data_IF_740789735385
#
_entry.id   IF_740789735385
#
_cell.length_a   1.000
_cell.length_b   1.000
_cell.length_c   1.000
_cell.angle_alpha   90.00
_cell.angle_beta   90.00
_cell.angle_gamma   90.00
#
_symmetry.space_group_name_H-M   'P 1'
#
loop_
_entity.id
_entity.type
_entity.pdbx_description
1 polymer ?
#
# COMPACT_ATOMS: atom_id res chain seq x y z
N UNK A 1 14.80 39.35 3.13
CA UNK A 1 14.45 40.50 3.34
C UNK A 1 14.37 41.83 4.34
N UNK A 2 15.88 42.17 4.53
CA UNK A 2 16.17 43.02 5.78
C UNK A 2 15.32 44.14 5.63
N UNK A 3 13.96 44.57 6.25
CA UNK A 3 12.77 45.27 6.63
C UNK A 3 13.55 46.24 7.71
N UNK A 4 13.44 47.40 7.71
CA UNK A 4 14.08 48.27 8.49
C UNK A 4 13.30 48.49 9.44
N UNK A 5 14.11 47.57 10.38
CA UNK A 5 13.15 47.74 11.72
C UNK A 5 13.52 49.18 12.59
N UNK A 6 12.16 49.02 12.89
CA UNK A 6 11.76 50.36 13.67
C UNK A 6 11.96 50.43 15.33
N UNK A 7 12.73 50.85 15.93
CA UNK A 7 13.08 50.62 17.12
C UNK A 7 11.70 51.39 17.80
N UNK A 8 10.55 51.09 18.17
CA UNK A 8 9.67 52.00 18.82
C UNK A 8 9.87 52.44 20.33
N UNK A 9 10.55 50.77 20.76
CA UNK A 9 10.79 50.86 22.10
C UNK A 9 12.09 50.34 22.55
N UNK A 10 12.30 50.72 24.20
CA UNK A 10 14.19 50.99 24.87
C UNK A 10 13.49 50.73 26.10
N UNK A 11 15.22 50.16 26.94
CA UNK A 11 15.06 50.24 28.35
C UNK A 11 15.37 51.23 28.57
N UNK A 12 14.67 51.89 29.63
CA UNK A 12 15.29 52.70 30.29
C UNK A 12 16.12 53.09 31.39
N UNK A 13 16.38 54.10 32.14
CA UNK A 13 17.36 54.05 33.37
C UNK A 13 17.10 53.01 34.78
N UNK A 14 15.66 52.47 35.07
CA UNK A 14 15.23 51.79 35.79
C UNK A 14 15.02 50.33 35.05
N UNK A 15 15.22 50.21 34.05
CA UNK A 15 15.69 48.96 33.25
C UNK A 15 14.07 48.43 32.49
N UNK A 16 12.98 49.69 32.72
CA UNK A 16 11.89 49.60 31.82
C UNK A 16 11.76 49.78 30.39
N UNK A 17 10.97 48.75 30.17
CA UNK A 17 10.89 49.15 28.51
C UNK A 17 9.64 50.55 28.47
N UNK A 18 10.07 51.39 27.67
CA UNK A 18 9.41 52.27 27.26
C UNK A 18 9.28 52.83 25.80
N UNK A 19 8.11 53.74 25.35
CA UNK A 19 7.84 53.62 23.97
C UNK A 19 8.68 55.13 23.72
N UNK A 20 9.40 55.27 22.52
CA UNK A 20 9.60 56.47 22.32
C UNK A 20 8.86 57.90 22.28
N UNK A 21 7.62 57.62 22.01
CA UNK A 21 6.86 58.65 22.61
C UNK A 21 6.70 59.50 24.26
N UNK A 22 7.39 58.39 24.78
CA UNK A 22 6.97 58.85 26.60
C UNK A 22 8.34 59.40 27.16
N UNK A 23 9.45 59.14 26.17
CA UNK A 23 10.69 60.14 26.35
C UNK A 23 11.17 61.33 26.15
N UNK A 24 11.67 62.27 26.31
CA UNK A 24 12.67 63.17 25.64
C UNK A 24 13.41 62.82 24.66
N UNK A 25 13.29 63.63 23.48
CA UNK A 25 14.01 63.22 22.31
C UNK A 25 15.77 63.43 22.45
N UNK A 26 16.42 63.10 21.63
CA UNK A 26 17.39 62.82 21.53
C UNK A 26 18.79 61.76 22.54
N UNK A 27 19.09 62.21 22.80
CA UNK A 27 20.84 61.13 24.06
C UNK A 27 19.77 61.74 25.42
N UNK A 28 18.99 62.84 25.44
CA UNK A 28 18.50 63.19 26.56
C UNK A 28 17.37 61.96 27.21
N UNK A 29 16.53 60.92 26.30
CA UNK A 29 16.18 59.34 26.63
C UNK A 29 16.55 59.08 27.52
N UNK A 30 17.48 59.02 28.13
CA UNK A 30 18.58 58.36 28.92
C UNK A 30 18.32 56.34 28.49
N UNK A 31 17.83 56.30 27.31
CA UNK A 31 17.68 55.27 27.16
C UNK A 31 18.66 54.08 26.29
N UNK A 32 18.35 52.82 26.71
CA UNK A 32 19.83 51.67 26.60
C UNK A 32 18.93 50.84 25.29
N UNK A 33 20.35 49.79 24.47
CA UNK A 33 19.74 48.74 24.00
C UNK A 33 19.77 47.35 25.32
N UNK A 34 18.41 47.27 25.21
CA UNK A 34 18.81 45.68 26.58
C UNK A 34 19.59 44.54 25.72
N UNK A 35 20.10 44.61 24.66
CA UNK A 35 20.87 43.77 24.39
C UNK A 35 22.61 43.75 23.72
N UNK A 36 22.54 45.24 23.38
CA UNK A 36 24.33 45.27 22.96
C UNK A 36 24.53 46.66 23.97
N UNK A 37 23.99 46.98 25.00
CA UNK A 37 23.80 47.96 26.19
C UNK A 37 24.20 49.25 25.62
N UNK A 38 24.04 49.60 24.64
CA UNK A 38 24.37 50.68 23.78
C UNK A 38 23.18 51.93 24.22
N UNK A 39 23.71 53.48 24.36
CA UNK A 39 22.82 54.41 24.35
C UNK A 39 22.30 54.22 22.80
N UNK A 40 21.32 54.71 23.55
CA UNK A 40 19.82 55.17 21.83
C UNK A 40 19.22 56.39 21.99
N UNK A 41 19.24 56.94 20.69
CA UNK A 41 18.86 58.70 20.29
C UNK A 41 17.66 58.24 20.05
N UNK A 42 16.49 58.82 20.96
CA UNK A 42 15.13 59.21 20.89
C UNK A 42 14.94 59.76 19.50
N UNK A 43 14.79 59.60 18.17
CA UNK A 43 14.43 60.59 17.14
C UNK A 43 12.41 60.62 17.09
N UNK A 44 12.28 61.71 17.11
CA UNK A 44 11.05 62.43 17.02
C UNK A 44 10.92 62.68 15.82
N UNK A 45 10.06 62.65 14.61
CA UNK A 45 10.30 62.99 13.23
C UNK A 45 8.76 63.45 12.86
N UNK A 46 8.55 64.76 12.46
CA UNK A 46 7.32 65.66 12.51
C UNK A 46 6.59 64.65 10.59
N UNK A 47 7.79 64.21 10.22
CA UNK A 47 7.83 63.42 8.87
C UNK A 47 7.68 62.01 8.30
N UNK A 48 9.08 61.43 9.50
CA UNK A 48 9.28 59.86 9.53
C UNK A 48 9.11 59.51 10.80
N UNK A 49 8.79 58.12 10.79
CA UNK A 49 8.13 57.43 11.99
C UNK A 49 9.43 57.80 13.36
N UNK A 50 8.31 57.64 14.26
CA UNK A 50 9.43 58.05 15.76
C UNK A 50 9.95 56.61 15.78
N UNK A 51 10.92 56.73 16.55
CA UNK A 51 11.75 55.46 16.91
C UNK A 51 13.34 55.60 17.32
N UNK A 52 14.11 54.68 18.17
CA UNK A 52 15.02 54.64 18.75
C UNK A 52 16.33 54.44 17.69
N UNK A 53 17.48 55.17 17.53
CA UNK A 53 18.30 54.96 16.72
C UNK A 53 19.88 54.59 17.74
N UNK A 54 20.31 53.62 17.11
CA UNK A 54 22.20 52.85 17.87
C UNK A 54 22.47 54.40 17.96
N UNK A 55 23.63 54.98 18.84
CA UNK A 55 24.29 56.26 18.74
C UNK A 55 25.54 56.05 18.35
N UNK A 56 26.30 55.47 17.86
CA UNK A 56 27.60 54.48 17.69
C UNK A 56 27.87 53.92 16.41
N UNK A 57 28.02 54.45 15.41
CA UNK A 57 28.10 53.59 14.02
C UNK A 57 28.93 53.08 13.90
N UNK A 58 29.89 52.57 14.82
CA UNK A 58 31.31 51.65 14.66
C UNK A 58 31.00 50.30 15.43
N UNK A 59 30.30 50.12 16.44
CA UNK A 59 30.27 48.50 17.40
C UNK A 59 30.09 47.88 16.65
N UNK A 60 28.94 47.53 15.34
CA UNK A 60 28.40 46.69 14.65
C UNK A 60 27.57 45.76 14.92
N UNK A 61 26.73 46.81 15.92
CA UNK A 61 25.39 45.94 16.79
C UNK A 61 24.94 45.36 15.61
N UNK A 62 24.68 43.69 15.89
CA UNK A 62 23.49 42.82 14.83
C UNK A 62 22.06 43.47 15.58
N UNK A 63 21.37 44.59 15.08
CA UNK A 63 20.07 45.02 14.86
C UNK A 63 19.03 44.21 14.89
N UNK A 64 18.86 43.27 14.21
CA UNK A 64 18.55 41.44 14.40
C UNK A 64 18.13 40.99 15.82
N UNK A 65 19.12 40.52 16.32
CA UNK A 65 19.20 40.12 17.85
C UNK A 65 18.73 41.42 18.55
N UNK A 66 19.10 42.53 18.49
CA UNK A 66 18.50 43.83 19.40
C UNK A 66 17.11 43.95 19.29
N UNK A 67 16.24 43.79 18.05
CA UNK A 67 15.19 43.76 18.11
C UNK A 67 14.70 42.45 18.41
N UNK A 68 14.72 41.55 18.54
CA UNK A 68 14.36 40.14 18.76
C UNK A 68 14.31 40.79 20.33
N UNK A 69 15.64 40.75 21.38
CA UNK A 69 15.40 41.19 22.69
C UNK A 69 14.68 41.96 22.90
N UNK A 70 14.68 43.31 22.32
CA UNK A 70 13.42 44.04 22.63
C UNK A 70 11.80 43.46 23.12
N UNK A 71 11.89 43.01 21.94
CA UNK A 71 10.72 42.68 21.73
C UNK A 71 9.92 41.30 22.50
N UNK A 72 10.83 40.67 22.93
CA UNK A 72 10.97 39.50 24.24
C UNK A 72 10.99 40.17 25.37
N UNK A 73 11.76 41.63 25.64
CA UNK A 73 11.38 41.97 27.08
C UNK A 73 10.50 42.88 27.13
N UNK A 74 9.74 43.13 25.82
CA UNK A 74 8.52 44.17 25.82
C UNK A 74 7.33 43.09 25.97
N UNK A 75 7.62 42.00 25.54
CA UNK A 75 5.96 41.11 25.61
C UNK A 75 6.07 40.54 26.93
N UNK A 76 7.45 40.39 27.98
CA UNK A 76 7.33 40.33 29.50
C UNK A 76 6.56 41.14 30.32
N UNK A 77 7.09 42.34 29.96
CA UNK A 77 6.65 43.60 30.62
C UNK A 77 4.84 43.63 30.57
N UNK A 78 4.72 43.72 29.28
CA UNK A 78 3.24 43.78 28.89
C UNK A 78 2.27 42.38 29.92
N UNK A 79 3.18 41.36 29.29
CA UNK A 79 2.55 40.30 30.82
C UNK A 79 1.94 40.56 32.30
N UNK A 80 3.48 41.27 32.76
CA UNK A 80 3.71 41.76 33.93
C UNK A 80 2.38 42.89 34.36
N UNK A 81 2.31 43.48 33.42
CA UNK A 81 1.75 44.86 33.77
C UNK A 81 0.02 44.79 33.70
N UNK A 82 -0.33 43.73 31.99
CA UNK A 82 -1.81 43.78 32.27
C UNK A 82 -2.34 42.66 32.94
N UNK A 83 -1.43 41.36 33.32
CA UNK A 83 -1.96 40.24 34.44
C UNK A 83 -2.82 39.71 33.28
N UNK A 84 -2.25 39.65 32.30
CA UNK A 84 -3.68 38.63 31.50
C UNK A 84 -3.05 38.42 30.25
N UNK A 85 -3.44 36.87 29.53
CA UNK A 85 -3.03 36.09 28.53
C UNK A 85 -3.93 35.79 27.49
N UNK A 86 -4.36 35.57 26.42
CA UNK A 86 -5.31 35.36 25.97
C UNK A 86 -4.68 33.16 25.50
N UNK A 87 -5.28 32.44 25.73
CA UNK A 87 -5.14 30.92 25.90
C UNK A 87 -5.66 30.13 25.06
N UNK A 88 -4.90 29.34 24.10
CA UNK A 88 -5.79 28.25 23.44
C UNK A 88 -6.89 27.57 23.75
N UNK A 89 -7.55 26.96 22.90
CA UNK A 89 -8.35 25.71 23.36
C UNK A 89 -7.50 24.55 23.97
N UNK A 90 -7.69 23.67 24.38
CA UNK A 90 -6.48 22.21 24.55
C UNK A 90 -8.13 21.27 24.03
N UNK A 91 -7.17 20.59 22.93
CA UNK A 91 -7.63 20.12 22.12
C UNK A 91 -9.21 20.26 21.81
N UNK A 92 -10.12 20.73 22.09
CA UNK A 92 -11.02 21.71 21.62
C UNK A 92 -12.47 21.27 23.11
N UNK A 93 -11.89 20.65 24.30
CA UNK A 93 -12.26 19.83 25.24
C UNK A 93 -12.60 21.38 25.99
N UNK A 94 -11.66 21.80 26.51
CA UNK A 94 -11.56 23.37 27.08
C UNK A 94 -11.38 24.19 25.99
N UNK A 95 -12.35 25.14 25.94
CA UNK A 95 -12.47 26.39 24.88
C UNK A 95 -11.09 27.30 24.93
N UNK A 96 -10.90 27.81 23.96
CA UNK A 96 -9.63 29.16 24.26
C UNK A 96 -10.36 30.08 25.25
N UNK A 97 -9.73 30.85 26.09
CA UNK A 97 -9.95 31.67 26.90
C UNK A 97 -9.43 32.70 27.44
N UNK A 98 -9.54 33.94 27.93
CA UNK A 98 -8.40 34.67 28.96
C UNK A 98 -8.18 34.43 30.36
N UNK A 99 -7.09 34.24 30.63
CA UNK A 99 -6.13 34.33 31.69
C UNK A 99 -6.11 35.34 32.40
N UNK A 100 -6.61 35.48 33.86
CA UNK A 100 -6.22 36.36 34.59
C UNK A 100 -5.46 36.66 35.35
N UNK A 101 -3.96 37.07 35.87
CA UNK A 101 -3.09 37.17 36.56
C UNK A 101 -3.09 37.76 38.13
N UNK A 102 -2.76 37.11 39.10
CA UNK A 102 -2.54 37.96 40.47
C UNK A 102 -1.31 38.34 40.75
N UNK A 103 -0.35 37.39 40.46
CA UNK A 103 0.53 37.62 40.12
C UNK A 103 2.35 37.24 39.21
N UNK A 104 2.66 38.13 38.53
CA UNK A 104 3.79 37.47 37.34
C UNK A 104 4.55 37.82 38.05
N UNK A 105 5.56 36.72 37.52
CA UNK A 105 7.02 36.84 37.51
C UNK A 105 7.90 37.16 36.31
N UNK A 106 8.48 37.85 35.94
CA UNK A 106 9.55 37.88 34.45
C UNK A 106 10.61 37.70 35.21
N UNK A 107 11.44 37.22 34.24
CA UNK A 107 13.19 36.87 33.84
C UNK A 107 13.71 37.75 33.03
N UNK A 108 13.94 39.28 33.91
CA UNK A 108 14.63 40.06 32.34
C UNK A 108 16.08 39.60 32.22
N UNK A 109 16.91 38.67 32.38
CA UNK A 109 18.14 38.23 32.53
C UNK A 109 18.28 37.47 31.20
N UNK A 110 18.47 37.84 30.00
CA UNK A 110 18.84 37.39 28.63
C UNK A 110 20.01 36.62 29.07
N UNK A 111 21.06 36.36 29.89
CA UNK A 111 22.26 35.91 29.96
C UNK A 111 22.55 35.59 31.41
N UNK A 112 22.07 34.11 31.40
CA UNK A 112 22.40 33.08 32.52
C UNK A 112 22.60 31.62 31.96
N UNK A 113 22.88 30.90 32.81
CA UNK A 113 23.76 29.43 32.79
C UNK A 113 22.66 28.29 33.06
N UNK A 114 21.71 28.88 34.24
CA UNK A 114 20.71 28.10 34.61
C UNK A 114 18.90 28.49 33.74
N UNK A 115 18.33 27.32 33.37
CA UNK A 115 17.30 27.41 32.65
C UNK A 115 15.83 27.97 33.45
N UNK A 116 15.21 28.92 33.39
CA UNK A 116 13.67 29.36 34.21
C UNK A 116 12.74 29.56 32.98
N UNK A 117 11.55 29.73 33.00
CA UNK A 117 10.73 29.81 32.43
C UNK A 117 10.75 31.72 32.12
N UNK A 118 10.39 31.81 30.81
CA UNK A 118 10.27 33.63 30.42
C UNK A 118 9.30 34.46 31.36
N UNK A 119 8.13 33.73 31.68
CA UNK A 119 7.11 34.10 32.71
C UNK A 119 6.71 32.81 33.29
N UNK A 120 6.47 33.89 35.00
CA UNK A 120 6.02 32.91 35.61
C UNK A 120 4.70 33.70 35.79
N UNK A 121 3.36 33.11 36.10
CA UNK A 121 2.16 33.41 36.26
C UNK A 121 1.22 33.01 37.26
N UNK A 122 0.71 33.23 38.19
CA UNK A 122 0.17 32.54 39.04
C UNK A 122 -1.65 33.37 39.16
N UNK A 123 -2.68 32.41 38.62
CA UNK A 123 -3.69 33.10 38.99
C UNK A 123 -4.62 33.01 40.77
N UNK A 124 -6.06 34.00 40.50
CA UNK A 124 -6.65 34.14 41.75
C UNK A 124 -6.93 32.80 42.86
N UNK A 125 -6.95 31.55 41.95
CA UNK A 125 -6.82 30.16 42.58
C UNK A 125 -5.83 29.58 43.22
N UNK A 126 -4.99 30.32 42.89
CA UNK A 126 -2.98 29.85 42.89
C UNK A 126 -3.27 28.82 41.54
N UNK A 127 -3.38 28.62 40.91
CA UNK A 127 -2.88 27.62 38.96
C UNK A 127 -1.88 28.54 38.58
N UNK A 128 -0.76 28.50 38.59
CA UNK A 128 0.34 28.41 38.56
C UNK A 128 0.78 27.97 36.65
N UNK A 129 1.29 28.99 35.72
CA UNK A 129 1.22 28.90 34.30
C UNK A 129 2.83 29.33 33.92
N UNK A 130 3.37 28.56 33.32
CA UNK A 130 4.94 29.01 32.53
C UNK A 130 4.63 29.50 31.32
N UNK A 131 4.91 30.42 30.50
CA UNK A 131 4.55 30.81 30.01
C UNK A 131 6.43 31.05 28.62
N UNK A 132 6.21 30.91 27.61
CA UNK A 132 7.50 30.34 26.99
C UNK A 132 7.81 31.25 25.43
N UNK A 133 7.99 31.99 25.38
CA UNK A 133 7.94 32.61 23.84
C UNK A 133 9.69 31.87 23.54
N UNK A 134 8.94 32.05 21.87
CA UNK A 134 9.82 31.01 20.64
C UNK A 134 10.33 32.24 19.16
N UNK A 135 10.95 32.35 18.89
CA UNK A 135 11.28 32.63 17.54
C UNK A 135 12.11 31.69 16.63
N UNK A 136 11.74 32.15 14.82
CA UNK A 136 12.50 31.32 14.47
C UNK A 136 14.37 30.91 14.00
N UNK A 137 14.83 31.68 15.02
CA UNK A 137 16.05 31.81 15.04
C UNK A 137 16.25 31.08 16.25
N UNK A 138 16.26 29.66 16.07
CA UNK A 138 16.48 28.96 17.77
C UNK A 138 17.39 29.49 18.57
N UNK A 139 16.95 30.21 20.11
CA UNK A 139 17.89 30.44 20.83
C UNK A 139 17.42 29.69 21.82
N UNK A 140 17.94 27.96 21.02
CA UNK A 140 18.24 27.39 21.71
C UNK A 140 18.67 26.85 23.32
N UNK A 141 17.74 26.91 24.02
CA UNK A 141 18.61 26.83 25.53
C UNK A 141 19.04 26.10 26.10
N UNK A 142 20.46 26.09 26.66
CA UNK A 142 21.37 25.03 27.39
C UNK A 142 21.05 23.92 27.34
N UNK A 143 20.05 23.74 28.21
CA UNK A 143 18.95 22.70 29.10
C UNK A 143 17.58 22.51 28.58
N UNK A 144 16.93 21.40 28.55
CA UNK A 144 16.06 21.32 28.74
C UNK A 144 15.13 21.46 30.28
N UNK A 145 14.04 22.10 30.05
CA UNK A 145 12.78 21.87 31.27
C UNK A 145 12.00 20.79 31.31
N UNK A 146 11.93 20.27 32.26
CA UNK A 146 10.75 19.25 32.57
C UNK A 146 9.63 19.95 32.97
N UNK A 147 8.82 20.37 31.65
CA UNK A 147 6.97 20.82 31.69
C UNK A 147 6.44 19.46 32.44
N UNK A 148 6.94 18.51 32.54
CA UNK A 148 5.84 17.38 33.11
C UNK A 148 5.33 18.35 34.74
N UNK A 149 3.85 18.08 34.41
CA UNK A 149 2.60 18.00 35.47
C UNK A 149 2.46 20.16 35.81
N UNK A 150 3.14 20.53 35.03
CA UNK A 150 2.92 22.06 34.96
C UNK A 150 1.83 22.57 34.05
N UNK A 151 1.33 23.43 34.01
CA UNK A 151 0.44 24.26 33.05
C UNK A 151 1.46 25.26 32.15
N UNK A 152 1.88 24.68 31.15
CA UNK A 152 3.37 25.50 29.84
C UNK A 152 2.55 25.92 29.02
N UNK A 153 2.55 27.37 28.39
CA UNK A 153 1.96 27.91 27.83
C UNK A 153 3.36 28.11 26.16
N UNK A 154 3.23 27.61 25.37
CA UNK A 154 4.74 28.36 24.07
C UNK A 154 3.76 28.92 23.35
N UNK A 155 4.53 30.48 23.05
CA UNK A 155 4.09 31.34 22.15
C UNK A 155 5.19 31.80 21.24
N UNK A 156 5.06 31.70 19.83
CA UNK A 156 6.00 31.90 18.72
C UNK A 156 5.51 33.26 18.43
N UNK A 157 6.70 34.54 18.78
CA UNK A 157 6.80 35.61 18.55
C UNK A 157 7.37 36.31 16.95
N UNK A 158 7.72 34.82 16.33
CA UNK A 158 8.36 35.05 15.05
C UNK A 158 7.78 36.13 14.04
N UNK A 159 6.52 36.38 13.66
CA UNK A 159 5.68 37.34 13.06
C UNK A 159 5.23 38.30 14.13
N UNK A 160 5.71 38.40 15.22
CA UNK A 160 5.27 40.34 15.65
C UNK A 160 5.98 41.11 15.34
N UNK A 161 5.80 42.08 15.97
CA UNK A 161 6.36 43.30 16.31
C UNK A 161 6.45 43.89 16.93
N UNK A 162 7.26 45.17 17.41
CA UNK A 162 6.90 46.12 18.72
C UNK A 162 5.33 46.46 18.87
N UNK A 163 4.93 46.91 17.88
CA UNK A 163 3.37 47.34 17.75
C UNK A 163 2.53 46.66 17.38
N UNK A 164 2.70 45.23 17.50
CA UNK A 164 1.53 44.02 17.60
C UNK A 164 1.39 43.35 18.61
N UNK A 165 2.31 43.20 19.29
CA UNK A 165 2.84 41.95 19.90
C UNK A 165 1.98 42.21 21.60
N UNK A 166 1.49 43.00 21.87
CA UNK A 166 0.20 43.58 23.06
C UNK A 166 -0.95 43.28 22.49
N UNK A 167 -1.71 43.30 21.51
CA UNK A 167 -2.53 43.37 20.98
C UNK A 167 -2.90 41.61 20.82
N UNK A 168 -1.91 41.16 20.22
CA UNK A 168 -1.14 39.75 19.70
C UNK A 168 -1.56 38.67 21.21
N UNK A 169 -0.54 38.79 22.39
CA UNK A 169 -0.74 38.58 23.72
C UNK A 169 -1.61 39.04 24.34
N UNK A 170 -2.76 39.48 24.01
CA UNK A 170 -3.60 39.89 24.68
C UNK A 170 -5.04 39.44 23.92
N UNK A 171 -5.34 39.05 23.18
CA UNK A 171 -6.26 39.33 22.05
C UNK A 171 -6.44 37.96 20.93
N UNK A 172 -5.46 37.58 20.32
CA UNK A 172 -5.05 36.48 19.11
C UNK A 172 -4.84 34.77 19.97
N UNK A 173 -5.15 33.61 19.21
CA UNK A 173 -5.51 32.62 19.85
C UNK A 173 -4.18 31.74 18.43
N UNK A 174 -3.53 32.69 17.06
CA UNK A 174 -2.75 32.69 16.67
C UNK A 174 -1.50 32.35 17.30
N UNK A 175 -0.30 31.36 16.55
CA UNK A 175 1.03 31.02 16.86
C UNK A 175 1.28 30.55 18.33
N UNK A 176 0.36 30.12 18.97
CA UNK A 176 0.34 29.51 20.67
C UNK A 176 0.29 27.87 20.35
N UNK A 177 0.65 27.15 21.85
CA UNK A 177 0.42 26.01 22.30
C UNK A 177 0.52 25.96 23.25
N UNK A 178 -0.25 24.61 23.99
CA UNK A 178 0.00 24.03 25.68
C UNK A 178 0.70 22.98 24.77
N UNK A 179 2.61 23.18 25.66
CA UNK A 179 2.89 22.48 25.90
C UNK A 179 2.89 21.50 26.89
N UNK A 180 2.13 21.65 27.95
CA UNK A 180 1.70 20.86 28.83
C UNK A 180 0.81 21.74 29.34
N UNK A 181 -0.65 21.08 30.31
CA UNK A 181 -1.35 21.76 30.89
C UNK A 181 -2.18 20.48 31.55
N UNK A 182 -1.59 20.59 33.01
CA UNK A 182 -1.77 19.42 33.92
C UNK A 182 -3.43 19.64 34.67
N UNK A 183 -3.94 21.00 34.78
CA UNK A 183 -4.75 21.78 35.68
C UNK A 183 -5.90 21.35 34.72
N UNK A 184 -5.87 21.42 33.39
CA UNK A 184 -7.16 20.76 32.05
C UNK A 184 -6.99 19.35 32.13
N UNK A 185 -5.89 18.78 31.82
CA UNK A 185 -6.10 17.20 31.87
C UNK A 185 -6.51 16.65 32.99
N UNK A 186 -5.93 17.04 34.59
CA UNK A 186 -7.05 16.07 35.50
C UNK A 186 -8.51 16.52 35.53
N UNK A 187 -8.93 17.52 35.11
CA UNK A 187 -10.39 18.04 34.40
C UNK A 187 -10.81 17.64 33.45
N UNK A 188 -10.57 16.47 32.86
CA UNK A 188 -10.63 16.43 31.57
C UNK A 188 -12.05 15.30 32.19
N UNK A 189 -12.25 14.05 32.73
CA UNK A 189 -13.31 13.31 33.56
C UNK A 189 -14.26 14.22 34.42
N UNK A 190 -13.75 15.46 35.07
CA UNK A 190 -14.91 15.80 35.82
C UNK A 190 -15.84 16.87 34.61
N UNK A 191 -15.14 17.40 33.71
CA UNK A 191 -16.10 18.31 32.85
C UNK A 191 -17.04 17.55 31.83
N UNK A 192 -16.57 16.18 31.53
CA UNK A 192 -17.13 14.88 30.48
C UNK A 192 -18.74 15.07 31.37
N UNK A 193 -17.97 14.22 33.71
CA UNK A 193 -19.34 13.76 34.21
C UNK A 193 -20.14 15.26 34.36
N UNK A 194 -20.06 16.34 34.06
CA UNK A 194 -20.67 17.20 34.35
C UNK A 194 -21.91 17.78 33.14
N UNK A 195 -21.66 17.03 32.03
CA UNK A 195 -22.09 16.79 30.94
C UNK A 195 -23.25 15.91 31.07
N UNK A 196 -23.22 14.87 31.97
CA UNK A 196 -23.66 13.25 32.31
C UNK A 196 -23.11 12.32 31.22
N UNK A 197 -21.98 12.59 30.70
CA UNK A 197 -20.86 11.75 29.80
C UNK A 197 -19.91 10.51 30.60
N UNK A 198 -20.33 9.49 31.07
CA UNK A 198 -18.69 8.99 31.71
C UNK A 198 -17.83 8.13 30.62
N UNK A 199 -16.74 8.83 30.56
CA UNK A 199 -15.01 8.45 29.91
C UNK A 199 -14.63 8.05 31.12
N UNK A 200 -13.17 7.63 30.66
CA UNK A 200 -11.93 7.19 30.86
C UNK A 200 -11.39 7.83 30.05
N UNK A 201 -9.89 8.52 30.41
CA UNK A 201 -8.54 8.83 29.82
C UNK A 201 -7.50 7.55 30.34
N UNK A 202 -7.71 7.04 28.95
CA UNK A 202 -6.82 5.81 28.67
C UNK A 202 -5.04 5.83 28.62
N UNK A 203 -4.38 5.75 28.71
CA UNK A 203 -2.75 5.71 28.46
C UNK A 203 -3.19 5.45 26.79
N UNK A 204 -2.37 5.74 25.46
CA UNK A 204 -2.00 5.36 24.55
C UNK A 204 -1.57 3.50 24.18
N UNK A 205 -0.53 3.31 25.07
CA UNK A 205 0.02 2.01 25.38
C UNK A 205 -0.77 0.74 26.17
N UNK A 206 -2.16 1.40 26.67
CA UNK A 206 -3.40 0.37 26.80
C UNK A 206 -3.99 0.09 25.54
N UNK A 207 -4.34 1.24 25.11
CA UNK A 207 -5.45 1.01 23.71
C UNK A 207 -4.65 0.55 22.54
N UNK A 208 -3.07 -0.21 22.60
CA UNK A 208 -2.71 -0.53 21.63
C UNK A 208 -2.73 -2.05 21.84
N UNK A 209 -3.13 -2.42 23.10
CA UNK A 209 -3.59 -4.28 23.45
C UNK A 209 -5.17 -4.48 23.45
N UNK A 210 -5.50 -3.26 23.52
CA UNK A 210 -7.17 -3.13 22.95
C UNK A 210 -7.90 -4.07 21.69
N UNK A 211 -8.81 -4.83 22.45
CA UNK A 211 -9.68 -5.55 21.03
C UNK A 211 -10.50 -4.96 20.26
N UNK A 212 -10.87 -4.05 20.55
CA UNK A 212 -11.50 -2.88 19.93
C UNK A 212 -10.68 -1.67 19.09
N UNK A 213 -9.22 -1.86 18.78
CA UNK A 213 -8.52 -0.86 18.40
C UNK A 213 -8.54 -0.26 17.27
N UNK A 214 -9.12 -1.20 16.36
CA UNK A 214 -8.76 -1.03 14.79
C UNK A 214 -10.31 -0.19 14.35
N UNK A 215 -11.62 -0.87 15.90
CA UNK A 215 -12.69 0.12 15.35
C UNK A 215 -13.11 1.04 16.31
N UNK A 216 -12.43 1.34 17.27
CA UNK A 216 -12.14 2.22 18.25
C UNK A 216 -13.30 3.26 18.46
N UNK A 217 -13.87 3.52 19.18
CA UNK A 217 -15.32 4.48 19.68
C UNK A 217 -15.13 5.49 20.53
N UNK A 218 -13.88 5.51 20.93
CA UNK A 218 -13.45 6.88 21.79
C UNK A 218 -14.11 8.27 21.18
N UNK A 219 -13.41 9.33 22.24
CA UNK A 219 -14.01 10.40 21.40
C UNK A 219 -13.10 10.76 20.55
N UNK A 220 -13.76 11.39 19.48
CA UNK A 220 -13.25 11.75 18.03
C UNK A 220 -13.65 13.64 18.15
N UNK A 221 -12.66 14.43 17.29
CA UNK A 221 -12.25 15.52 16.77
C UNK A 221 -13.39 15.66 15.52
N UNK A 222 -14.49 16.55 15.49
CA UNK A 222 -15.83 16.94 14.33
C UNK A 222 -15.28 17.05 13.29
N UNK A 223 -15.36 16.01 12.29
CA UNK A 223 -14.90 15.84 11.18
C UNK A 223 -13.97 14.76 10.53
N UNK A 224 -13.47 14.21 11.62
CA UNK A 224 -12.30 13.20 11.96
C UNK A 224 -12.64 12.15 12.43
N UNK A 225 -12.32 10.71 11.27
CA UNK A 225 -12.88 9.46 12.36
C UNK A 225 -11.67 8.50 13.13
N UNK A 226 -10.25 8.92 13.04
CA UNK A 226 -9.74 8.63 14.34
C UNK A 226 -9.68 9.02 15.78
N UNK A 227 -9.65 8.47 17.02
CA UNK A 227 -9.69 8.98 18.34
C UNK A 227 -8.97 9.93 18.24
N UNK A 228 -9.04 10.93 19.84
CA UNK A 228 -8.89 12.03 19.92
C UNK A 228 -7.40 11.49 20.74
N UNK A 229 -6.55 12.11 20.34
CA UNK A 229 -5.09 11.92 21.05
C UNK A 229 -4.80 13.23 22.11
N UNK A 230 -4.58 13.17 23.11
CA UNK A 230 -4.19 14.22 24.17
C UNK A 230 -2.50 14.17 24.57
N UNK A 231 -1.82 14.87 24.52
CA UNK A 231 -0.59 14.85 25.15
C UNK A 231 -0.61 15.54 26.29
N UNK A 232 -0.05 14.44 27.44
CA UNK A 232 0.74 15.84 28.53
C UNK A 232 1.72 14.76 29.41
N UNK A 233 2.68 15.76 30.06
CA UNK A 233 3.42 15.52 30.87
C UNK A 233 4.89 13.84 29.70
N UNK A 234 4.62 13.88 28.24
CA UNK A 234 5.23 13.30 27.85
C UNK A 234 4.53 11.86 27.56
N UNK A 235 3.29 11.91 27.95
CA UNK A 235 2.86 10.72 27.13
C UNK A 235 1.64 11.14 26.74
N UNK A 236 0.99 9.85 25.60
CA UNK A 236 -0.35 9.90 24.65
C UNK A 236 -1.46 9.35 25.37
N UNK A 237 -2.39 9.75 25.38
CA UNK A 237 -3.74 9.55 25.93
C UNK A 237 -4.76 9.70 25.00
N UNK A 238 -6.08 8.35 24.99
CA UNK A 238 -6.72 8.68 24.47
C UNK A 238 -8.52 8.70 25.09
N UNK A 239 -9.35 9.22 25.16
CA UNK A 239 -10.39 9.14 26.08
C UNK A 239 -11.63 8.13 25.48
N UNK A 240 -11.82 7.20 26.38
CA UNK A 240 -12.27 5.87 26.20
C UNK A 240 -13.45 6.01 26.89
N UNK A 241 -15.03 5.69 26.20
CA UNK A 241 -16.26 5.45 26.28
C UNK A 241 -16.44 4.36 26.82
N UNK A 242 -16.71 3.63 28.11
CA UNK A 242 -16.43 2.42 28.68
C UNK A 242 -18.30 2.04 28.63
N UNK A 243 -19.11 2.65 28.68
CA UNK A 243 -20.14 2.12 28.46
C UNK A 243 -20.20 1.57 26.49
N UNK A 244 -20.03 2.69 25.94
CA UNK A 244 -19.93 2.14 24.35
C UNK A 244 -18.86 0.94 23.95
N UNK A 245 -17.99 1.02 24.65
CA UNK A 245 -16.81 -0.02 24.62
C UNK A 245 -17.08 -1.51 25.22
N UNK A 246 -18.33 -1.29 25.93
CA UNK A 246 -18.76 -2.59 26.73
C UNK A 246 -19.76 -3.56 25.31
N UNK A 247 -20.33 -2.19 24.50
CA UNK A 247 -22.07 -2.61 23.80
C UNK A 247 -20.77 -3.05 22.68
N UNK A 248 -19.87 -2.08 22.37
CA UNK A 248 -19.27 -2.64 20.84
C UNK A 248 -18.01 -3.85 21.18
N UNK A 249 -17.79 -4.39 22.29
CA UNK A 249 -16.93 -5.25 22.62
C UNK A 249 -18.00 -6.25 22.41
N UNK A 250 -19.26 -6.36 23.25
CA UNK A 250 -20.18 -7.33 23.22
C UNK A 250 -20.77 -7.83 21.76
N UNK A 251 -21.02 -6.73 20.49
CA UNK A 251 -21.33 -6.96 19.44
C UNK A 251 -19.83 -7.53 18.43
N UNK A 252 -18.75 -7.03 19.11
CA UNK A 252 -17.74 -7.93 18.01
C UNK A 252 -17.25 -8.80 18.64
N UNK A 253 -17.72 -9.73 19.76
CA UNK A 253 -17.73 -10.86 20.10
C UNK A 253 -18.38 -11.84 19.16
N UNK A 254 -19.85 -11.28 19.34
CA UNK A 254 -21.12 -12.24 18.88
C UNK A 254 -20.61 -12.35 17.28
N UNK A 255 -19.92 -10.71 16.67
CA UNK A 255 -19.65 -11.34 14.80
C UNK A 255 -18.38 -12.25 14.86
N UNK A 256 -17.66 -12.45 15.81
CA UNK A 256 -16.88 -13.30 15.62
C UNK A 256 -17.10 -14.82 15.74
N UNK A 257 -18.32 -15.36 16.53
CA UNK A 257 -19.16 -15.93 16.67
C UNK A 257 -19.72 -16.37 15.37
N UNK A 258 -20.55 -15.09 14.91
CA UNK A 258 -21.04 -15.61 13.70
C UNK A 258 -20.23 -15.60 12.67
N UNK A 259 -19.03 -15.28 12.38
CA UNK A 259 -18.26 -15.48 11.26
C UNK A 259 -17.38 -16.40 11.34
N UNK A 260 -16.79 -17.20 12.37
CA UNK A 260 -16.56 -18.80 12.81
C UNK A 260 -17.61 -19.72 12.09
N UNK A 261 -19.15 -19.54 12.31
CA UNK A 261 -20.10 -20.11 12.05
C UNK A 261 -20.22 -20.19 9.84
N UNK A 262 -19.94 -18.67 9.75
CA UNK A 262 -20.41 -18.77 8.18
C UNK A 262 -19.06 -19.36 7.86
N UNK A 263 -17.79 -19.57 8.11
CA UNK A 263 -16.61 -20.07 7.69
C UNK A 263 -16.83 -21.62 7.71
N UNK A 264 -17.44 -22.19 8.71
CA UNK A 264 -17.42 -23.63 8.52
C UNK A 264 -18.26 -24.04 7.92
N UNK A 265 -19.34 -22.99 7.52
CA UNK A 265 -20.80 -23.13 6.08
C UNK A 265 -19.51 -23.26 5.47
N UNK A 266 -19.15 -22.69 5.38
CA UNK A 266 -18.38 -22.49 3.71
C UNK A 266 -16.83 -23.40 3.32
N UNK A 267 -16.57 -23.56 5.02
CA UNK A 267 -15.61 -24.95 4.16
C UNK A 267 -16.56 -26.60 4.27
N UNK A 268 -17.43 -26.58 4.67
CA UNK A 268 -18.84 -27.95 4.68
C UNK A 268 -19.06 -27.72 3.22
N UNK A 269 -19.67 -26.37 2.41
CA UNK A 269 -20.02 -26.67 1.35
C UNK A 269 -19.17 -26.96 0.19
N UNK A 270 -17.43 -26.36 0.61
CA UNK A 270 -16.30 -26.48 -0.39
C UNK A 270 -16.03 -27.87 -0.64
N UNK A 271 -16.17 -28.59 0.71
CA UNK A 271 -15.66 -30.20 1.13
C UNK A 271 -17.01 -30.89 0.16
N UNK A 272 -18.46 -30.10 0.61
CA UNK A 272 -19.24 -31.41 -0.52
C UNK A 272 -18.84 -31.19 -1.88
N UNK A 273 -18.70 -29.95 -2.91
CA UNK A 273 -18.70 -29.73 -3.65
C UNK A 273 -17.49 -30.84 -4.41
N UNK A 274 -16.29 -30.55 -3.49
CA UNK A 274 -15.07 -31.01 -3.76
C UNK A 274 -14.99 -32.76 -4.10
N UNK A 275 -16.08 -33.17 -3.18
CA UNK A 275 -16.67 -35.03 -3.28
C UNK A 275 -17.48 -34.75 -4.26
N UNK A 276 -18.36 -34.11 -4.41
CA UNK A 276 -19.09 -34.08 -5.64
C UNK A 276 -18.39 -34.37 -6.94
N UNK A 277 -17.25 -33.33 -7.55
CA UNK A 277 -16.63 -33.54 -7.71
C UNK A 277 -15.47 -34.98 -8.02
N UNK A 278 -15.13 -35.36 -7.33
CA UNK A 278 -14.83 -36.86 -7.55
C UNK A 278 -15.14 -37.02 -7.75
N UNK A 279 -16.69 -37.92 -7.41
CA UNK A 279 -17.38 -38.68 -7.78
C UNK A 279 -17.58 -38.64 -9.12
N UNK A 280 -18.37 -37.60 -9.85
CA UNK A 280 -17.83 -37.33 -11.47
C UNK A 280 -16.80 -37.72 -12.08
N UNK A 281 -15.48 -37.27 -11.43
CA UNK A 281 -14.11 -37.48 -12.00
C UNK A 281 -13.89 -39.40 -12.21
N UNK A 282 -14.42 -39.90 -10.99
CA UNK A 282 -14.43 -41.39 -10.47
C UNK A 282 -15.24 -41.75 -11.88
N UNK A 283 -16.93 -41.55 -11.42
CA UNK A 283 -17.69 -41.88 -12.96
C UNK A 283 -17.04 -41.69 -14.68
N UNK A 284 -16.65 -40.49 -14.58
CA UNK A 284 -15.84 -40.45 -16.45
C UNK A 284 -15.00 -41.13 -16.41
N UNK A 285 -13.46 -41.49 -15.43
CA UNK A 285 -12.75 -42.60 -15.79
C UNK A 285 -13.54 -44.05 -15.63
N UNK A 286 -14.54 -44.20 -14.90
CA UNK A 286 -15.08 -45.85 -15.12
C UNK A 286 -15.64 -45.79 -16.23
N UNK A 287 -16.56 -44.91 -16.85
CA UNK A 287 -16.68 -45.14 -18.42
C UNK A 287 -15.73 -44.81 -19.50
N UNK A 288 -14.86 -43.86 -19.29
CA UNK A 288 -13.67 -44.27 -20.35
C UNK A 288 -12.92 -45.78 -20.65
N UNK A 289 -12.79 -46.07 -18.79
CA UNK A 289 -11.96 -47.95 -19.19
C UNK A 289 -13.39 -48.32 -19.92
N UNK A 290 -14.02 -48.57 -19.06
CA UNK A 290 -15.44 -49.05 -20.05
C UNK A 290 -15.10 -48.74 -22.00
N UNK A 291 -15.50 -48.03 -22.26
CA UNK A 291 -14.85 -47.39 -24.04
C UNK A 291 -13.84 -48.02 -24.05
N UNK A 292 -12.62 -47.89 -23.39
CA UNK A 292 -11.55 -48.71 -23.72
C UNK A 292 -11.37 -49.98 -24.00
N UNK A 293 -11.95 -50.93 -23.08
CA UNK A 293 -12.28 -52.25 -22.38
C UNK A 293 -12.86 -52.43 -24.27
N UNK A 294 -13.72 -52.14 -24.66
CA UNK A 294 -15.04 -52.23 -25.67
C UNK A 294 -14.80 -51.80 -27.17
N UNK A 295 -13.69 -51.21 -26.97
CA UNK A 295 -12.42 -51.05 -28.59
C UNK A 295 -11.82 -52.17 -28.56
N UNK A 296 -11.27 -52.45 -27.18
CA UNK A 296 -10.04 -53.25 -27.04
C UNK A 296 -10.92 -54.84 -27.69
N UNK A 297 -11.66 -54.97 -26.94
CA UNK A 297 -12.78 -55.96 -27.22
C UNK A 297 -13.36 -56.38 -28.84
N UNK A 298 -13.95 -55.21 -29.31
CA UNK A 298 -14.17 -55.00 -30.95
C UNK A 298 -13.03 -55.36 -31.92
N UNK A 299 -11.74 -54.49 -31.50
CA UNK A 299 -10.36 -54.88 -32.40
C UNK A 299 -9.98 -56.27 -32.14
N UNK A 300 -10.01 -57.28 -31.16
CA UNK A 300 -9.95 -58.51 -31.01
C UNK A 300 -10.81 -59.29 -32.30
N UNK A 301 -12.54 -58.76 -31.80
CA UNK A 301 -13.53 -59.93 -32.63
C UNK A 301 -12.70 -59.49 -33.87
N UNK A 302 -12.20 -58.06 -34.70
CA UNK A 302 -12.09 -58.20 -36.09
C UNK A 302 -11.15 -58.40 -36.40
N UNK A 303 -10.11 -58.94 -35.60
CA UNK A 303 -8.44 -59.77 -35.66
C UNK A 303 -8.78 -61.16 -35.46
N UNK A 304 -9.45 -61.75 -35.09
CA UNK A 304 -10.08 -62.99 -35.43
C UNK A 304 -11.14 -63.35 -36.47
N UNK A 305 -12.17 -62.48 -36.97
CA UNK A 305 -12.77 -62.52 -38.46
C UNK A 305 -12.03 -62.48 -39.02
N UNK A 306 -10.72 -61.09 -39.63
CA UNK A 306 -9.80 -61.61 -40.37
C UNK A 306 -9.09 -62.79 -40.56
N UNK A 307 -8.87 -63.21 -39.18
CA UNK A 307 -7.79 -64.88 -39.35
C UNK A 307 -8.92 -65.56 -40.04
N UNK A 308 -9.44 -65.80 -39.27
CA UNK A 308 -11.00 -66.94 -39.97
C UNK A 308 -11.02 -66.78 -41.65
N UNK A 309 -11.48 -65.18 -42.16
CA UNK A 309 -11.52 -65.07 -43.46
C UNK A 309 -9.95 -65.61 -44.26
N UNK A 310 -8.85 -65.21 -43.45
CA UNK A 310 -7.40 -65.59 -43.93
C UNK A 310 -7.27 -67.09 -44.17
N UNK A 311 -7.84 -68.29 -43.24
CA UNK A 311 -7.97 -69.40 -43.56
C UNK A 311 -8.98 -69.61 -44.31
N UNK A 312 -10.23 -69.26 -44.25
CA UNK A 312 -10.73 -69.67 -45.45
C UNK A 312 -10.32 -69.49 -47.14
N UNK A 313 -9.61 -68.38 -47.17
CA UNK A 313 -8.88 -67.87 -48.44
C UNK A 313 -7.79 -68.98 -48.55
N UNK A 314 -7.06 -69.26 -47.61
CA UNK A 314 -6.13 -70.06 -47.69
C UNK A 314 -6.02 -71.82 -47.89
N UNK A 315 -7.85 -71.97 -47.51
CA UNK A 315 -8.04 -73.38 -47.64
C UNK A 315 -8.74 -73.16 -49.17
N UNK A 316 -9.29 -72.08 -49.62
CA UNK A 316 -9.71 -71.99 -51.16
C UNK A 316 -8.89 -72.20 -52.36
N UNK A 317 -7.55 -71.44 -51.66
CA UNK A 317 -6.59 -70.99 -52.81
C UNK A 317 -6.01 -72.59 -52.70
N UNK A 318 -5.61 -73.37 -51.72
CA UNK A 318 -5.31 -74.77 -51.89
C UNK A 318 -6.03 -75.44 -52.34
N UNK A 319 -7.03 -75.47 -52.63
CA UNK A 319 -8.30 -76.20 -53.05
C UNK A 319 -8.35 -76.33 -54.91
N UNK A 320 -8.45 -74.57 -55.13
CA UNK A 320 -8.09 -74.25 -56.75
C UNK A 320 -7.01 -74.89 -57.30
N UNK A 321 -5.95 -75.30 -56.65
CA UNK A 321 -4.53 -75.59 -56.71
C UNK A 321 -3.97 -76.91 -56.87
N UNK A 322 -5.48 -77.56 -56.10
CA UNK A 322 -5.25 -78.75 -56.19
C UNK A 322 -6.47 -79.20 -57.53
N UNK A 323 -7.37 -79.21 -57.58
CA UNK A 323 -8.15 -78.78 -58.95
C UNK A 323 -7.43 -78.81 -60.26
N UNK A 324 -6.32 -77.46 -60.39
CA UNK A 324 -5.14 -77.03 -61.77
C UNK A 324 -4.72 -78.43 -61.50
N UNK A 325 -4.08 -79.02 -60.67
CA UNK A 325 -3.74 -80.25 -60.78
C UNK A 325 -4.29 -81.58 -60.79
N UNK A 326 -5.24 -81.71 -60.56
CA UNK A 326 -5.98 -82.66 -60.95
C UNK A 326 -6.23 -82.38 -62.26
N UNK A 327 -6.69 -81.76 -62.70
CA UNK A 327 -6.61 -80.46 -64.76
C UNK A 327 -5.64 -81.04 -65.53
N UNK A 328 -4.31 -80.43 -65.09
CA UNK A 328 -3.45 -81.16 -65.68
C UNK A 328 -2.97 -82.39 -65.45
N UNK A 329 -2.91 -83.19 -64.80
CA UNK A 329 -3.20 -84.68 -65.02
C UNK A 329 -4.24 -85.18 -65.49
N UNK A 330 -5.10 -85.20 -65.80
CA UNK A 330 -6.26 -85.32 -66.52
C UNK A 330 -6.19 -84.94 -67.91
N UNK A 331 -5.76 -84.21 -68.31
CA UNK A 331 -5.70 -83.83 -69.85
C UNK A 331 -5.13 -84.65 -71.11
N UNK A 332 -5.75 -84.68 -71.73
CA UNK A 332 -5.16 -85.66 -72.78
C UNK A 332 -3.62 -85.21 -73.67
N UNK A 333 -2.51 -85.65 -74.04
CA UNK A 333 -1.24 -85.24 -74.20
C UNK A 333 -1.94 -84.43 -75.93
N UNK A 334 -1.77 -83.06 -76.18
CA UNK A 334 -1.67 -81.79 -77.14
C UNK A 334 -1.05 -82.25 -78.23
N UNK A 335 -1.82 -83.15 -79.30
CA UNK A 335 -0.58 -82.98 -80.59
C UNK A 335 0.30 -81.88 -81.25
N UNK A 336 1.65 -82.11 -81.01
CA UNK A 336 2.61 -81.36 -81.37
C UNK A 336 1.97 -80.42 -82.69
N UNK A 337 1.30 -81.07 -83.63
CA UNK A 337 0.60 -79.96 -84.45
C UNK A 337 -0.14 -79.13 -84.22
N UNK A 338 -1.31 -79.40 -83.17
CA UNK A 338 -2.57 -78.26 -82.49
C UNK A 338 -1.86 -77.25 -81.79
N UNK A 339 -0.43 -77.65 -81.26
CA UNK A 339 -0.03 -76.12 -80.41
C UNK A 339 0.65 -75.23 -80.93
N UNK A 340 -0.21 -74.10 -80.26
CA UNK A 340 -0.03 -72.88 -80.34
C UNK A 340 0.31 -72.06 -79.12
N UNK A 341 1.89 -71.35 -79.50
CA UNK A 341 2.54 -70.18 -78.33
C UNK A 341 1.44 -69.47 -77.58
N UNK A 342 -0.05 -69.13 -78.24
CA UNK A 342 -1.19 -68.28 -77.11
C UNK A 342 -1.19 -69.51 -75.86
N UNK A 343 -1.28 -71.13 -76.47
CA UNK A 343 -1.61 -72.11 -75.49
C UNK A 343 -0.36 -72.15 -74.19
N UNK A 344 0.92 -71.64 -74.61
CA UNK A 344 1.67 -71.59 -73.39
C UNK A 344 2.01 -70.71 -72.34
N UNK A 345 1.90 -71.43 -70.92
CA UNK A 345 2.41 -70.62 -69.68
C UNK A 345 3.26 -69.36 -69.94
N UNK A 346 4.34 -69.80 -70.83
CA UNK A 346 5.21 -68.61 -70.73
C UNK A 346 5.07 -67.40 -71.88
N UNK A 347 3.52 -67.67 -72.19
CA UNK A 347 2.90 -66.54 -73.15
C UNK A 347 2.85 -65.71 -72.03
N UNK A 348 2.88 -64.40 -72.62
CA UNK A 348 2.47 -63.21 -71.85
C UNK A 348 1.43 -62.37 -72.14
N UNK A 349 -0.26 -63.26 -71.96
CA UNK A 349 -1.03 -62.72 -72.39
C UNK A 349 -1.79 -61.59 -72.37
N UNK A 350 -0.99 -60.42 -71.49
CA UNK A 350 -1.54 -58.93 -71.06
C UNK A 350 -1.03 -58.25 -71.93
N UNK A 351 0.01 -58.83 -73.04
CA UNK A 351 1.03 -58.17 -73.70
C UNK A 351 0.17 -58.47 -75.89
N UNK A 352 -0.43 -59.37 -75.43
CA UNK A 352 -1.19 -59.38 -76.85
C UNK A 352 -2.31 -58.37 -76.51
N UNK A 353 -2.36 -58.07 -78.41
CA UNK A 353 -3.97 -57.46 -78.55
C UNK A 353 -4.64 -57.68 -79.27
N UNK A 354 -5.95 -57.69 -79.37
CA UNK A 354 -6.96 -58.12 -79.94
C UNK A 354 -6.55 -57.90 -81.54
N UNK A 355 -6.57 -59.15 -82.33
CA UNK A 355 -5.95 -59.41 -83.51
C UNK A 355 -4.60 -59.70 -84.06
N UNK A 356 -3.62 -59.36 -83.02
CA UNK A 356 -2.09 -59.74 -83.03
C UNK A 356 -2.04 -61.31 -83.38
N UNK A 357 -1.19 -61.31 -84.76
CA UNK A 357 -0.64 -62.40 -85.70
C UNK A 357 0.65 -63.63 -85.02
N UNK A 358 1.15 -62.46 -83.82
CA UNK A 358 2.22 -63.33 -82.92
C UNK A 358 1.91 -63.46 -82.21
N UNK A 359 2.63 -64.83 -80.73
CA UNK A 359 2.69 -64.50 -79.39
C UNK A 359 3.66 -63.75 -78.71
N UNK A 360 3.60 -63.50 -77.56
CA UNK A 360 4.80 -62.99 -76.84
C UNK A 360 5.05 -64.03 -75.97
N UNK A 361 6.49 -64.49 -76.26
CA UNK A 361 7.05 -65.72 -75.49
C UNK A 361 7.57 -64.98 -74.03
N UNK A 362 7.21 -64.88 -72.72
CA UNK A 362 7.97 -64.51 -71.83
C UNK A 362 9.62 -65.00 -71.29
N UNK A 363 9.72 -65.87 -72.02
CA UNK A 363 11.37 -66.77 -72.32
C UNK A 363 11.64 -66.51 -73.20
N UNK A 364 11.45 -65.70 -74.12
CA UNK A 364 12.59 -65.56 -75.30
C UNK A 364 13.46 -65.09 -75.76
N UNK A 365 14.18 -64.01 -74.60
CA UNK A 365 15.76 -64.28 -73.98
C UNK A 365 16.32 -65.26 -74.03
N UNK A 366 15.57 -66.27 -73.28
CA UNK A 366 16.42 -67.52 -72.48
C UNK A 366 16.66 -68.38 -73.97
N UNK A 367 15.93 -68.44 -74.54
CA UNK A 367 15.43 -69.76 -75.42
C UNK A 367 15.73 -69.39 -76.78
N UNK A 368 15.89 -67.70 -76.74
CA UNK A 368 16.88 -67.42 -78.16
C UNK A 368 15.66 -67.29 -79.43
N UNK A 369 14.61 -67.70 -79.02
CA UNK A 369 13.35 -67.15 -79.72
C UNK A 369 13.11 -65.77 -80.12
N UNK A 370 12.22 -65.26 -80.98
CA UNK A 370 11.90 -63.78 -81.47
C UNK A 370 11.20 -63.66 -80.10
N UNK A 371 10.73 -62.74 -79.74
CA UNK A 371 9.53 -61.71 -78.81
C UNK A 371 8.36 -61.62 -79.61
N UNK A 372 8.19 -61.22 -80.80
CA UNK A 372 7.24 -61.35 -81.62
C UNK A 372 7.15 -62.92 -81.91
N UNK A 373 6.68 -63.94 -81.72
CA UNK A 373 6.89 -65.28 -81.42
C UNK A 373 5.66 -66.01 -82.40
N UNK A 374 5.81 -66.61 -83.70
CA UNK A 374 4.90 -66.90 -84.45
C UNK A 374 4.24 -68.18 -83.90
N UNK A 375 2.67 -68.04 -83.77
CA UNK A 375 1.86 -69.06 -82.71
C UNK A 375 2.30 -70.42 -82.78
N UNK A 376 2.46 -71.09 -84.38
CA UNK A 376 2.60 -72.07 -84.55
C UNK A 376 4.25 -72.71 -84.60
N UNK A 377 4.82 -71.88 -83.56
CA UNK A 377 6.16 -71.95 -83.13
C UNK A 377 6.02 -73.20 -81.68
N UNK A 378 5.22 -73.10 -81.42
CA UNK A 378 4.57 -73.74 -79.71
C UNK A 378 5.11 -75.76 -80.63
N UNK A 379 4.56 -75.75 -81.94
CA UNK A 379 4.24 -76.70 -82.59
C UNK A 379 6.02 -77.51 -81.88
N UNK A 380 6.93 -77.20 -82.72
CA UNK A 380 8.11 -78.05 -82.32
C UNK A 380 8.96 -77.44 -80.96
N UNK A 381 8.92 -76.56 -80.27
CA UNK A 381 9.13 -75.76 -79.24
C UNK A 381 9.17 -77.05 -78.06
N UNK A 382 10.29 -77.38 -77.14
CA UNK A 382 10.26 -78.36 -76.28
C UNK A 382 10.35 -77.70 -75.19
N UNK A 383 10.08 -75.95 -74.96
CA UNK A 383 10.03 -75.31 -73.93
C UNK A 383 8.28 -75.13 -73.66
N UNK A 384 7.63 -75.53 -74.36
CA UNK A 384 6.39 -75.30 -74.67
C UNK A 384 5.27 -76.22 -73.22
N UNK A 385 5.21 -75.40 -72.38
CA UNK A 385 4.33 -75.72 -71.43
C UNK A 385 2.49 -75.36 -71.76
N UNK A 386 1.74 -76.85 -71.67
CA UNK A 386 0.28 -75.83 -71.71
C UNK A 386 -0.29 -74.97 -70.76
N UNK A 387 -1.40 -74.33 -70.94
CA UNK A 387 -1.79 -73.53 -69.86
C UNK A 387 -3.10 -74.25 -69.94
N UNK A 388 -3.53 -74.37 -68.67
CA UNK A 388 -4.14 -75.41 -67.78
C UNK A 388 -5.59 -74.03 -67.21
#
# INVERSE_FOLDING_TARGET
MIGDFIFSWAENAEGRMVHVDSVPRGLRCGCTCPNCHEPLLARHGEKNEHGFAHHSDTRGANLNICYMVILYKLAEQIIQTKKRIHAPSYYAIFPEKDIDFVEVKVDSCYERDDKQPDVIATTADGTQYLIEFTFDYKVQHKQAIDYKNLNCLEIDLSKQSLETVEKFLLESNDDRKWLNNQSYFENIVPRYQKANRVIEVKDEEFCASCELKDSCSGVKRKGFYAPLVIENSGRKYRICKPEQYQEDLEAYHKWLKEEEKRKKREEGFRRKEAERQRQREAEWERERQIREQEREQERLRQEQEAAEKLEERRKLIAAQQEARRQAELNAPPLDPSERTCFMCESNLSWMNRPGDRYAHCGCYSSMRVSKNTPPESAQTCRGFKRKF
#
